data_IF_542738129743
#
_entry.id   IF_542738129743
#
_cell.length_a   1.000
_cell.length_b   1.000
_cell.length_c   1.000
_cell.angle_alpha   90.00
_cell.angle_beta   90.00
_cell.angle_gamma   90.00
#
_symmetry.space_group_name_H-M   'P 1'
#
loop_
_entity.id
_entity.type
_entity.pdbx_description
1 polymer ?
#
# COMPACT_ATOMS: atom_id res chain seq x y z
N UNK A 1 32.91 -3.47 8.35
CA UNK A 1 32.57 -1.76 8.40
C UNK A 1 30.89 -2.63 8.89
N UNK A 2 30.16 -3.42 8.92
CA UNK A 2 28.83 -3.69 9.37
C UNK A 2 28.47 -3.36 10.93
N UNK A 3 30.03 -3.88 11.73
CA UNK A 3 29.60 -3.82 13.34
C UNK A 3 30.38 -2.36 13.80
N UNK A 4 30.89 -1.59 12.94
CA UNK A 4 31.20 -0.27 13.36
C UNK A 4 29.94 1.04 13.00
N UNK A 5 29.37 0.23 12.23
CA UNK A 5 28.01 0.93 11.79
C UNK A 5 27.03 0.64 13.14
N UNK A 6 26.57 -0.57 12.87
CA UNK A 6 25.71 -0.96 13.96
C UNK A 6 26.11 -0.28 15.52
N UNK A 7 27.67 -0.05 16.33
CA UNK A 7 28.09 0.69 16.94
C UNK A 7 27.65 1.94 17.05
N UNK A 8 27.69 2.57 15.96
CA UNK A 8 27.96 4.52 15.88
C UNK A 8 26.11 4.45 15.88
N UNK A 9 25.45 3.77 15.10
CA UNK A 9 23.86 3.72 15.60
C UNK A 9 23.21 3.36 16.61
N UNK A 10 24.14 2.61 17.71
CA UNK A 10 23.95 2.37 19.06
C UNK A 10 24.16 3.11 20.01
N UNK A 11 25.39 3.93 19.76
CA UNK A 11 26.02 4.98 20.69
C UNK A 11 25.35 6.57 20.63
N UNK A 12 25.52 6.42 19.27
CA UNK A 12 25.53 8.13 18.59
C UNK A 12 24.01 8.00 17.91
N UNK A 13 22.92 7.28 17.24
CA UNK A 13 22.15 7.57 16.57
C UNK A 13 20.98 8.52 16.85
N UNK A 14 20.74 8.62 18.63
CA UNK A 14 19.60 9.34 18.87
C UNK A 14 20.18 10.93 18.46
N UNK A 15 21.14 11.25 18.51
CA UNK A 15 21.78 12.02 18.19
C UNK A 15 21.77 12.85 16.90
N UNK A 16 22.06 11.78 15.88
CA UNK A 16 22.58 11.86 14.49
C UNK A 16 21.40 12.03 13.46
N UNK A 17 19.99 11.79 13.82
CA UNK A 17 18.95 11.84 13.06
C UNK A 17 17.85 12.34 14.35
N UNK A 18 16.66 13.24 13.41
CA UNK A 18 15.81 13.58 13.66
C UNK A 18 14.36 12.59 13.91
N UNK A 19 14.28 11.83 13.04
CA UNK A 19 13.28 10.48 13.37
C UNK A 19 12.00 11.37 12.75
N UNK A 20 11.98 12.26 12.21
CA UNK A 20 10.78 12.68 11.64
C UNK A 20 9.89 13.76 12.54
N UNK A 21 11.15 14.04 13.85
CA UNK A 21 10.40 15.30 15.04
C UNK A 21 9.60 16.26 14.14
N UNK A 22 10.12 17.21 13.33
CA UNK A 22 9.32 18.08 12.60
C UNK A 22 8.13 17.81 12.21
N UNK A 23 8.42 17.15 10.90
CA UNK A 23 7.19 16.75 9.97
C UNK A 23 5.71 15.79 10.98
N UNK A 24 6.46 15.08 11.90
CA UNK A 24 5.31 14.85 12.81
C UNK A 24 4.82 15.61 13.91
N UNK A 25 5.72 16.37 14.39
CA UNK A 25 4.89 17.91 14.79
C UNK A 25 3.86 18.75 14.33
N UNK A 26 4.52 19.21 12.89
CA UNK A 26 3.39 19.45 11.72
C UNK A 26 2.18 18.33 11.88
N UNK A 27 1.95 17.32 11.43
CA UNK A 27 0.52 16.55 11.21
C UNK A 27 0.17 16.62 12.72
N UNK A 28 1.09 16.29 14.13
CA UNK A 28 0.16 15.97 15.43
C UNK A 28 -0.63 17.98 15.71
N UNK A 29 0.06 18.64 15.21
CA UNK A 29 -0.72 20.12 15.65
C UNK A 29 -1.65 20.20 14.73
N UNK A 30 -1.76 19.69 13.35
CA UNK A 30 -3.29 20.12 12.99
C UNK A 30 -4.04 19.38 12.91
N UNK A 31 -3.88 17.46 13.55
CA UNK A 31 -4.58 16.66 13.91
C UNK A 31 -5.20 17.42 15.47
N UNK A 32 -4.46 17.87 16.62
CA UNK A 32 -5.14 18.42 17.29
C UNK A 32 -6.06 19.55 17.24
N UNK A 33 -5.46 20.34 16.16
CA UNK A 33 -6.31 22.05 15.88
C UNK A 33 -7.97 21.03 15.79
N UNK A 34 -7.67 20.22 14.77
CA UNK A 34 -9.15 19.73 13.94
C UNK A 34 -10.24 19.08 14.99
N UNK A 35 -9.60 18.14 16.21
CA UNK A 35 -10.14 17.79 16.99
C UNK A 35 -10.56 18.68 18.57
N UNK A 36 -9.45 19.93 18.56
CA UNK A 36 -10.09 21.45 19.28
C UNK A 36 -11.52 21.94 19.00
N UNK A 37 -11.27 21.90 17.54
CA UNK A 37 -12.15 22.59 16.63
C UNK A 37 -13.63 22.04 16.85
N UNK A 38 -13.40 20.63 16.51
CA UNK A 38 -14.73 19.32 16.14
C UNK A 38 -15.14 19.86 17.55
N UNK A 39 -14.63 19.75 18.71
CA UNK A 39 -15.34 19.68 20.32
C UNK A 39 -15.65 20.90 20.79
N UNK A 40 -15.45 21.88 19.95
CA UNK A 40 -16.02 23.63 20.57
C UNK A 40 -15.17 23.65 21.36
N UNK A 41 -13.89 23.48 21.45
CA UNK A 41 -12.90 24.07 22.52
C UNK A 41 -12.00 24.75 22.33
N UNK A 42 -12.60 25.90 21.78
CA UNK A 42 -12.08 27.36 21.34
C UNK A 42 -10.73 28.23 22.25
N UNK A 43 -11.38 28.11 23.57
CA UNK A 43 -10.55 28.35 24.45
C UNK A 43 -8.80 27.90 24.75
N UNK A 44 -8.80 26.63 24.27
CA UNK A 44 -8.07 25.76 24.36
C UNK A 44 -6.80 26.08 23.01
N UNK A 45 -7.41 26.66 21.79
CA UNK A 45 -6.68 26.95 20.95
C UNK A 45 -6.35 28.18 20.69
N UNK A 46 -6.85 28.86 21.23
CA UNK A 46 -6.64 30.39 21.56
C UNK A 46 -5.29 30.65 22.32
N UNK A 47 -5.03 29.62 23.68
CA UNK A 47 -3.88 29.05 24.12
C UNK A 47 -3.14 28.49 23.35
N UNK A 48 -2.38 28.28 22.43
CA UNK A 48 -2.16 27.24 21.52
C UNK A 48 -1.65 25.98 21.85
N UNK A 49 -2.81 25.06 22.58
CA UNK A 49 -2.43 24.45 23.25
C UNK A 49 -2.21 23.21 22.48
N UNK A 50 -2.94 22.89 20.85
CA UNK A 50 -2.93 22.63 19.46
C UNK A 50 -1.37 21.72 19.58
N UNK A 51 -0.31 23.00 19.30
CA UNK A 51 0.44 23.39 19.23
C UNK A 51 1.52 22.53 20.07
N UNK A 52 1.49 23.27 21.77
CA UNK A 52 2.25 22.63 23.06
C UNK A 52 2.07 20.76 22.52
N UNK A 53 0.85 20.31 22.32
CA UNK A 53 0.42 19.03 22.42
C UNK A 53 0.69 18.29 21.13
N UNK A 54 1.19 18.98 20.06
CA UNK A 54 1.45 18.43 18.47
C UNK A 54 2.70 18.34 18.81
N UNK A 55 4.00 19.07 19.51
CA UNK A 55 5.20 19.12 19.79
C UNK A 55 5.70 17.98 20.86
N UNK A 56 5.00 17.76 22.02
CA UNK A 56 5.08 17.24 22.85
C UNK A 56 4.90 15.38 22.50
N UNK A 57 3.74 15.53 21.74
CA UNK A 57 3.80 13.62 21.42
C UNK A 57 4.76 13.61 19.95
N UNK A 58 4.97 14.73 18.81
CA UNK A 58 6.26 14.16 18.09
C UNK A 58 7.40 14.01 19.26
N UNK A 59 7.54 14.59 20.08
CA UNK A 59 9.16 14.81 20.91
C UNK A 59 9.24 13.22 21.59
N UNK A 60 8.25 12.54 22.06
CA UNK A 60 7.73 11.13 22.58
C UNK A 60 7.94 10.35 21.17
N UNK A 61 7.07 10.63 20.21
CA UNK A 61 7.80 9.99 19.29
C UNK A 61 9.05 9.52 18.32
N UNK A 62 9.67 10.70 18.73
CA UNK A 62 11.09 10.79 18.10
C UNK A 62 11.87 9.75 18.82
N UNK A 63 11.66 10.21 20.33
CA UNK A 63 12.64 9.52 21.88
C UNK A 63 12.18 8.23 21.34
N UNK A 64 11.05 7.25 21.28
CA UNK A 64 10.55 5.86 21.17
C UNK A 64 11.75 5.40 19.89
N UNK A 65 11.33 6.48 18.66
CA UNK A 65 11.66 6.09 17.48
C UNK A 65 13.41 5.38 17.68
N UNK A 66 13.44 6.80 18.31
CA UNK A 66 15.38 6.34 18.70
C UNK A 66 15.99 5.51 19.96
N UNK A 67 15.21 5.09 20.62
CA UNK A 67 15.13 3.85 21.64
C UNK A 67 14.78 2.42 20.97
N UNK A 68 14.21 2.52 19.57
CA UNK A 68 14.10 1.19 19.33
C UNK A 68 15.23 1.04 17.74
N UNK A 69 15.57 2.07 17.30
CA UNK A 69 16.32 2.00 16.27
C UNK A 69 17.60 1.60 17.25
N UNK A 70 18.07 1.95 18.52
CA UNK A 70 19.39 2.23 19.45
C UNK A 70 19.36 0.25 19.59
N UNK A 71 18.34 0.21 20.63
CA UNK A 71 17.91 -1.45 20.61
C UNK A 71 18.14 -2.52 19.67
N UNK A 72 17.75 -1.92 18.48
CA UNK A 72 18.20 -2.83 17.15
C UNK A 72 19.36 -2.81 16.74
N UNK A 73 20.58 -2.11 16.79
CA UNK A 73 21.47 -1.28 16.76
C UNK A 73 22.53 -2.49 17.56
N UNK A 74 22.22 -2.50 18.91
CA UNK A 74 22.78 -3.57 20.06
C UNK A 74 22.58 -4.87 19.40
N UNK A 75 21.35 -5.01 19.07
CA UNK A 75 21.12 -6.52 19.00
C UNK A 75 21.74 -6.93 17.79
N UNK A 76 21.51 -5.74 16.64
CA UNK A 76 22.65 -6.29 15.50
C UNK A 76 24.08 -6.70 15.67
N UNK A 77 24.53 -5.52 16.23
CA UNK A 77 26.21 -5.84 17.08
C UNK A 77 26.34 -7.36 17.86
N UNK A 78 25.51 -7.40 18.54
CA UNK A 78 25.64 -9.01 19.72
C UNK A 78 25.73 -10.19 18.22
N UNK A 79 24.75 -9.99 17.46
CA UNK A 79 24.31 -11.06 16.22
C UNK A 79 25.76 -11.27 15.42
N UNK A 80 26.22 -10.06 14.88
CA UNK A 80 27.45 -10.00 14.28
C UNK A 80 28.95 -10.72 15.17
N UNK A 81 28.78 -10.17 16.02
CA UNK A 81 30.00 -10.75 17.48
C UNK A 81 29.83 -11.90 17.42
N UNK A 82 28.80 -12.91 17.90
CA UNK A 82 28.09 -13.96 17.85
C UNK A 82 28.74 -14.93 16.28
N UNK A 83 28.16 -14.73 15.51
CA UNK A 83 28.67 -14.90 14.22
C UNK A 83 30.41 -14.58 14.15
N UNK A 84 30.69 -13.89 14.01
CA UNK A 84 31.92 -13.86 14.01
C UNK A 84 33.19 -14.37 14.04
N UNK A 85 32.67 -14.63 16.10
CA UNK A 85 33.12 -15.21 17.12
C UNK A 85 33.52 -17.04 16.36
N UNK A 86 32.09 -17.65 16.10
CA UNK A 86 32.11 -18.85 15.66
C UNK A 86 32.77 -19.18 14.40
N UNK A 87 32.73 -17.62 13.42
CA UNK A 87 33.73 -18.12 12.29
C UNK A 87 35.22 -18.32 12.99
N UNK A 88 35.56 -17.33 13.79
CA UNK A 88 36.72 -17.52 13.93
C UNK A 88 37.80 -18.20 15.02
N UNK A 89 36.39 -19.08 15.91
CA UNK A 89 37.02 -20.11 16.32
C UNK A 89 36.94 -21.78 15.56
N UNK A 90 35.96 -21.57 14.47
CA UNK A 90 36.26 -22.95 13.63
C UNK A 90 37.55 -21.93 12.66
N UNK A 91 37.95 -20.96 12.24
CA UNK A 91 39.08 -20.82 12.01
C UNK A 91 40.32 -21.32 12.65
N UNK A 92 40.29 -21.28 13.82
CA UNK A 92 40.79 -21.51 14.68
C UNK A 92 41.14 -22.74 14.70
N UNK A 93 40.20 -23.74 14.38
CA UNK A 93 39.81 -25.20 14.55
C UNK A 93 39.76 -25.52 15.79
N UNK A 94 38.88 -24.93 16.32
CA UNK A 94 38.47 -25.19 17.99
C UNK A 94 37.35 -25.53 18.21
N UNK A 95 36.33 -25.74 17.02
CA UNK A 95 34.82 -26.19 16.66
C UNK A 95 35.17 -26.58 15.16
N UNK A 96 33.72 -28.10 15.18
CA UNK A 96 34.04 -28.39 14.08
C UNK A 96 33.05 -27.75 13.38
N UNK A 97 32.96 -28.38 11.88
CA UNK A 97 31.96 -27.62 11.00
C UNK A 97 30.00 -27.93 11.84
N UNK A 98 30.20 -28.70 12.16
CA UNK A 98 28.19 -29.13 12.78
C UNK A 98 28.21 -27.98 13.56
N UNK A 99 29.29 -27.77 14.81
CA UNK A 99 29.02 -26.55 16.14
C UNK A 99 28.82 -25.74 15.01
N UNK A 100 29.54 -24.96 14.43
CA UNK A 100 29.93 -23.98 13.50
C UNK A 100 27.83 -23.80 12.82
N UNK A 101 27.94 -24.48 12.16
CA UNK A 101 26.26 -24.60 11.44
C UNK A 101 25.44 -24.48 12.10
N UNK A 102 25.31 -24.88 14.03
CA UNK A 102 24.56 -25.06 14.61
C UNK A 102 24.05 -23.74 15.23
N UNK A 103 25.26 -22.98 15.74
CA UNK A 103 25.32 -21.90 16.54
C UNK A 103 25.01 -20.81 15.00
N UNK A 104 25.59 -20.78 13.99
CA UNK A 104 24.81 -19.66 12.94
C UNK A 104 23.67 -19.94 12.96
N UNK A 105 22.91 -20.93 12.49
CA UNK A 105 21.59 -21.50 12.89
C UNK A 105 20.79 -20.66 13.71
N UNK A 106 21.27 -21.20 14.86
CA UNK A 106 20.88 -20.51 16.39
C UNK A 106 20.85 -18.97 16.24
N UNK A 107 21.70 -18.09 15.82
CA UNK A 107 22.52 -16.80 15.97
C UNK A 107 20.78 -16.33 14.68
N UNK A 108 21.01 -16.80 13.68
CA UNK A 108 19.79 -16.58 12.53
C UNK A 108 18.37 -16.97 13.41
N UNK A 109 17.69 -18.24 13.79
CA UNK A 109 16.54 -18.23 14.53
C UNK A 109 16.12 -17.03 15.37
N UNK A 110 17.35 -16.48 16.74
CA UNK A 110 16.83 -15.85 17.50
C UNK A 110 16.90 -14.25 17.21
N UNK A 111 17.78 -14.02 15.60
CA UNK A 111 17.48 -12.53 15.13
C UNK A 111 15.84 -12.58 14.26
N UNK A 112 15.34 -13.87 13.45
CA UNK A 112 14.48 -13.51 12.42
C UNK A 112 13.04 -14.22 13.39
N UNK A 113 13.05 -15.12 14.16
CA UNK A 113 11.85 -15.14 14.94
C UNK A 113 11.19 -14.60 15.71
N UNK A 114 12.04 -13.46 16.53
CA UNK A 114 10.79 -12.85 17.03
C UNK A 114 10.68 -11.68 16.33
N UNK A 115 11.26 -11.09 15.11
CA UNK A 115 10.56 -10.20 14.02
C UNK A 115 9.64 -10.86 13.73
N UNK A 116 9.21 -12.19 12.94
CA UNK A 116 8.72 -12.59 12.95
C UNK A 116 7.09 -13.00 13.82
N UNK A 117 7.21 -13.05 15.04
CA UNK A 117 6.64 -13.18 15.46
C UNK A 117 5.82 -11.95 16.27
N UNK A 118 6.02 -10.67 15.57
CA UNK A 118 5.38 -9.83 15.75
C UNK A 118 4.64 -9.44 14.98
N UNK A 119 4.45 -9.88 13.37
CA UNK A 119 3.94 -9.44 12.62
C UNK A 119 2.69 -11.11 12.53
N UNK A 120 3.59 -11.97 13.10
CA UNK A 120 2.43 -13.37 13.13
C UNK A 120 2.44 -14.17 14.38
N UNK A 121 1.13 -13.44 14.49
CA UNK A 121 0.78 -14.07 15.91
C UNK A 121 -0.38 -15.73 15.76
N UNK A 122 -0.51 -15.91 16.65
CA UNK A 122 -1.15 -17.02 16.73
C UNK A 122 -2.49 -16.81 15.97
N UNK A 123 -3.26 -16.12 16.45
CA UNK A 123 -4.58 -15.78 15.83
C UNK A 123 -4.59 -15.27 14.43
N UNK A 124 -3.76 -15.16 13.74
CA UNK A 124 -3.30 -14.65 12.48
C UNK A 124 -3.59 -16.04 11.20
N UNK A 125 -3.42 -16.91 11.97
CA UNK A 125 -3.54 -18.28 11.22
C UNK A 125 -4.94 -18.73 11.50
N UNK A 126 -6.30 -18.45 10.66
CA UNK A 126 -7.09 -19.29 10.59
C UNK A 126 -7.35 -20.47 9.94
N UNK A 127 -8.25 -21.31 10.37
CA UNK A 127 -8.26 -22.07 9.56
C UNK A 127 -8.88 -22.33 7.86
N UNK A 128 -8.46 -23.19 6.53
CA UNK A 128 -9.17 -22.49 5.38
C UNK A 128 -10.49 -23.02 5.16
N UNK A 129 -11.36 -23.32 5.90
CA UNK A 129 -12.53 -23.50 6.48
C UNK A 129 -13.10 -21.79 6.66
N UNK A 130 -12.85 -21.17 7.49
CA UNK A 130 -13.22 -19.78 7.95
C UNK A 130 -13.01 -18.74 7.05
N UNK A 131 -11.90 -19.16 6.19
CA UNK A 131 -11.36 -18.01 4.84
C UNK A 131 -12.12 -18.15 3.74
N UNK A 132 -13.42 -18.74 3.75
CA UNK A 132 -14.59 -18.56 2.94
C UNK A 132 -14.75 -17.38 2.41
N UNK A 133 -14.27 -17.01 1.72
CA UNK A 133 -14.88 -15.63 0.61
C UNK A 133 -16.49 -15.92 0.13
N UNK A 134 -17.11 -15.82 0.78
CA UNK A 134 -18.57 -16.26 0.42
C UNK A 134 -19.21 -15.01 -1.00
N UNK A 135 -19.71 -15.47 -1.98
CA UNK A 135 -20.12 -14.29 -2.85
C UNK A 135 -21.89 -13.75 -2.63
N UNK A 136 -21.31 -12.64 -2.48
CA UNK A 136 -22.70 -11.52 -2.30
C UNK A 136 -23.85 -11.89 -3.48
N UNK A 137 -24.88 -11.96 -2.66
CA UNK A 137 -25.83 -11.19 -3.84
C UNK A 137 -25.66 -10.89 -5.24
N UNK A 138 -25.01 -9.59 -5.20
CA UNK A 138 -23.93 -8.96 -6.45
C UNK A 138 -23.64 -9.78 -7.21
N UNK A 139 -22.70 -10.20 -6.45
CA UNK A 139 -21.74 -11.22 -7.20
C UNK A 139 -22.27 -12.64 -8.21
N UNK A 140 -23.33 -13.23 -7.28
CA UNK A 140 -24.35 -14.12 -8.39
C UNK A 140 -24.70 -13.43 -9.37
N UNK A 141 -25.12 -12.81 -9.29
CA UNK A 141 -26.50 -11.68 -10.08
C UNK A 141 -25.06 -11.73 -11.35
N UNK A 142 -23.66 -11.20 -11.15
CA UNK A 142 -22.92 -10.62 -11.95
C UNK A 142 -22.52 -11.85 -13.08
N UNK A 143 -21.58 -13.17 -12.43
CA UNK A 143 -21.49 -14.12 -12.35
C UNK A 143 -22.34 -15.03 -13.00
N UNK A 144 -23.97 -14.63 -13.32
CA UNK A 144 -25.11 -15.04 -14.70
C UNK A 144 -24.43 -14.52 -15.52
N UNK A 145 -24.12 -13.92 -15.81
CA UNK A 145 -23.58 -13.36 -17.21
C UNK A 145 -22.38 -14.25 -17.74
N UNK A 146 -22.35 -14.24 -18.88
CA UNK A 146 -20.92 -15.93 -19.33
C UNK A 146 -20.41 -14.85 -20.06
N UNK A 147 -20.65 -13.83 -20.39
CA UNK A 147 -19.23 -12.51 -21.32
C UNK A 147 -17.89 -13.04 -20.66
N UNK A 148 -16.75 -13.12 -21.14
CA UNK A 148 -15.56 -13.28 -20.66
C UNK A 148 -15.08 -12.29 -20.48
N UNK A 149 -15.28 -10.97 -21.30
CA UNK A 149 -14.41 -9.68 -21.61
C UNK A 149 -14.57 -8.77 -20.55
N UNK A 150 -15.63 -8.57 -19.47
CA UNK A 150 -16.08 -7.40 -19.14
C UNK A 150 -15.37 -7.63 -17.45
N UNK A 151 -15.28 -6.28 -16.88
CA UNK A 151 -14.69 -5.98 -15.96
C UNK A 151 -15.72 -5.29 -14.73
N UNK A 152 -15.61 -5.47 -13.69
CA UNK A 152 -16.59 -4.99 -12.29
C UNK A 152 -16.13 -4.05 -11.38
N UNK A 153 -16.28 -2.85 -10.89
CA UNK A 153 -16.03 -2.12 -10.52
C UNK A 153 -16.83 -1.97 -9.05
N UNK A 154 -15.83 -2.35 -7.71
CA UNK A 154 -16.90 -2.87 -6.46
C UNK A 154 -16.86 -1.10 -5.67
N UNK A 155 -17.52 0.05 -5.44
CA UNK A 155 -18.18 0.71 -4.54
C UNK A 155 -18.23 0.78 -3.31
N UNK A 156 -18.69 -0.75 -2.67
CA UNK A 156 -18.76 -1.33 -1.74
C UNK A 156 -17.76 -1.22 -0.61
N UNK A 157 -16.44 -1.03 -1.06
CA UNK A 157 -15.29 -1.68 -0.37
C UNK A 157 -14.52 -0.77 -1.01
N UNK A 158 -12.84 -0.41 0.02
CA UNK A 158 -11.83 0.34 -1.11
C UNK A 158 -11.57 0.12 -2.33
N UNK A 159 -12.17 0.44 -3.51
CA UNK A 159 -11.66 -0.74 -4.83
C UNK A 159 -9.96 -0.96 -5.21
N UNK A 160 -8.83 0.07 -4.67
CA UNK A 160 -7.74 0.05 -4.72
C UNK A 160 -6.77 -0.54 -3.61
N UNK A 161 -7.72 -0.59 -2.56
CA UNK A 161 -7.13 -1.26 -1.57
C UNK A 161 -7.51 -2.94 -0.77
N UNK A 162 -8.86 -3.30 -1.73
CA UNK A 162 -9.26 -4.76 -1.33
C UNK A 162 -9.09 -5.71 -2.38
N UNK A 163 -8.73 -6.79 -2.00
CA UNK A 163 -8.68 -7.43 -3.17
C UNK A 163 -10.02 -8.52 -3.45
N UNK A 164 -10.92 -9.21 -2.83
CA UNK A 164 -12.16 -9.65 -2.28
C UNK A 164 -12.69 -9.11 -3.66
N UNK A 165 -13.03 -8.35 -4.25
CA UNK A 165 -13.68 -8.36 -6.07
C UNK A 165 -13.34 -9.02 -6.90
N UNK A 166 -11.85 -9.19 -6.84
CA UNK A 166 -10.77 -9.98 -7.70
C UNK A 166 -10.66 -11.61 -7.76
N UNK A 167 -11.62 -11.92 -6.12
CA UNK A 167 -11.81 -13.26 -6.22
C UNK A 167 -12.78 -13.83 -7.02
N UNK A 168 -13.71 -13.03 -7.18
CA UNK A 168 -15.12 -13.65 -8.36
C UNK A 168 -15.01 -12.84 -9.52
N UNK A 169 -14.37 -11.56 -9.67
CA UNK A 169 -14.36 -11.08 -10.86
C UNK A 169 -13.22 -10.70 -11.33
N UNK A 170 -13.15 -10.07 -12.63
CA UNK A 170 -12.00 -9.20 -13.28
C UNK A 170 -12.13 -7.97 -12.87
N UNK A 171 -11.54 -7.68 -12.07
CA UNK A 171 -11.69 -6.37 -11.44
C UNK A 171 -11.07 -5.11 -12.16
N UNK A 172 -11.33 -3.97 -12.14
CA UNK A 172 -11.08 -2.74 -12.28
C UNK A 172 -10.31 -2.10 -11.19
N UNK A 173 -10.27 -2.63 -10.14
CA UNK A 173 -9.66 -2.25 -8.45
C UNK A 173 -8.81 -3.26 -8.51
N UNK A 174 -8.44 -3.30 -7.01
CA UNK A 174 -7.58 -4.51 -6.72
C UNK A 174 -5.98 -3.82 -5.73
N UNK A 175 -5.51 -4.70 -5.13
CA UNK A 175 -4.24 -4.48 -4.09
C UNK A 175 -2.97 -5.33 -4.52
N UNK A 176 -1.99 -4.89 -5.00
CA UNK A 176 -0.64 -5.99 -5.15
C UNK A 176 0.45 -4.99 -5.58
N UNK A 177 1.19 -5.17 -5.31
CA UNK A 177 2.58 -4.43 -5.13
C UNK A 177 3.64 -4.16 -6.59
N UNK A 178 2.97 -4.89 -7.35
CA UNK A 178 3.91 -4.64 -8.62
C UNK A 178 2.60 -4.00 -9.71
N UNK A 179 1.71 -2.89 -9.37
CA UNK A 179 0.96 -2.27 -10.17
C UNK A 179 2.11 -1.04 -10.96
N UNK A 180 1.22 -1.09 -12.61
CA UNK A 180 1.95 -0.26 -13.05
C UNK A 180 1.57 1.00 -12.88
N UNK A 181 2.63 2.14 -13.20
CA UNK A 181 2.72 3.53 -12.86
C UNK A 181 2.05 3.85 -13.40
N UNK A 182 1.69 3.60 -14.97
CA UNK A 182 0.48 4.19 -15.71
C UNK A 182 -0.93 3.62 -15.64
N UNK A 183 -1.40 2.82 -14.64
CA UNK A 183 -2.37 2.32 -14.20
C UNK A 183 -2.84 2.94 -12.66
N UNK A 184 -1.83 3.43 -12.18
CA UNK A 184 -2.06 4.54 -10.96
C UNK A 184 -2.14 6.07 -11.42
N UNK A 185 -1.41 6.05 -12.36
CA UNK A 185 -1.59 7.58 -13.21
C UNK A 185 -3.02 7.77 -13.78
N UNK A 186 -3.89 6.47 -13.80
CA UNK A 186 -5.48 6.57 -14.37
C UNK A 186 -6.04 6.02 -13.36
N UNK A 187 -5.47 5.54 -12.41
CA UNK A 187 -6.63 5.83 -10.92
C UNK A 187 -6.61 6.93 -10.30
N UNK A 188 -5.27 7.60 -10.07
CA UNK A 188 -5.59 8.86 -9.37
C UNK A 188 -5.98 9.87 -10.46
N UNK A 189 -6.31 10.06 -11.63
CA UNK A 189 -6.82 10.96 -12.41
C UNK A 189 -8.43 10.73 -12.49
N UNK A 190 -8.52 9.29 -12.73
CA UNK A 190 -9.70 9.00 -13.24
C UNK A 190 -10.89 7.83 -12.75
N UNK A 191 -9.95 7.01 -12.32
CA UNK A 191 -10.93 6.05 -11.36
C UNK A 191 -11.22 6.05 -10.52
N UNK A 192 -10.62 7.05 -9.15
CA UNK A 192 -10.93 7.55 -7.87
C UNK A 192 -12.07 8.07 -8.16
N UNK A 193 -12.53 8.88 -9.13
CA UNK A 193 -13.48 9.79 -9.49
C UNK A 193 -14.86 9.15 -9.95
N UNK A 194 -14.29 7.74 -10.51
CA UNK A 194 -15.36 6.58 -11.51
C UNK A 194 -15.80 7.38 -12.92
N UNK A 195 -14.95 8.01 -13.21
CA UNK A 195 -15.34 8.61 -14.96
C UNK A 195 -15.75 7.68 -15.60
N UNK A 196 -17.06 8.27 -16.37
CA UNK A 196 -17.50 7.24 -16.52
C UNK A 196 -17.04 7.02 -17.87
N UNK A 197 -16.41 7.69 -19.40
CA UNK A 197 -15.66 7.74 -20.54
C UNK A 197 -14.27 6.58 -20.49
N UNK A 198 -13.42 6.58 -18.92
CA UNK A 198 -12.36 5.36 -18.56
C UNK A 198 -12.81 4.46 -17.85
N UNK A 199 -14.22 4.51 -17.44
CA UNK A 199 -14.60 3.02 -17.18
C UNK A 199 -15.32 2.41 -18.20
N UNK A 200 -15.81 2.92 -19.33
CA UNK A 200 -16.33 2.08 -20.03
C UNK A 200 -15.35 2.04 -21.64
N UNK A 201 -14.13 2.80 -21.31
CA UNK A 201 -13.09 2.23 -22.07
C UNK A 201 -12.29 0.78 -21.52
N UNK A 202 -12.34 1.01 -20.25
CA UNK A 202 -12.03 -0.35 -19.64
C UNK A 202 -13.18 -1.62 -19.72
N UNK A 203 -13.84 -1.12 -20.11
CA UNK A 203 -15.10 -2.50 -20.45
C UNK A 203 -15.71 -2.80 -19.28
N UNK A 204 -16.22 -1.90 -18.15
CA UNK A 204 -16.55 -1.75 -16.91
C UNK A 204 -17.91 -2.23 -17.15
N UNK A 205 -18.63 -3.35 -17.06
CA UNK A 205 -20.07 -3.34 -17.16
C UNK A 205 -20.81 -3.40 -16.01
N UNK A 206 -19.92 -3.73 -14.85
CA UNK A 206 -21.00 -3.90 -13.83
C UNK A 206 -20.44 -3.06 -12.83
N UNK A 207 -21.15 -2.16 -11.96
CA UNK A 207 -20.89 -1.43 -10.55
C UNK A 207 -21.40 -2.46 -9.30
N UNK A 208 -20.99 -2.76 -8.57
CA UNK A 208 -21.15 -3.10 -7.02
C UNK A 208 -21.57 -1.56 -6.23
N UNK A 209 -22.69 -1.39 -5.72
CA UNK A 209 -23.16 -0.72 -5.34
C UNK A 209 -23.68 -0.54 -3.67
N UNK A 210 -23.78 0.20 -3.08
CA UNK A 210 -24.76 0.06 -1.65
C UNK A 210 -26.25 -0.30 -2.00
N UNK A 211 -26.87 -0.69 -1.97
CA UNK A 211 -27.84 -1.03 -2.07
C UNK A 211 -28.85 -0.84 -0.89
N UNK A 212 -30.30 -0.87 -0.82
CA UNK A 212 -31.12 -1.08 -0.15
C UNK A 212 -30.45 -1.33 1.55
N UNK A 213 -30.94 -1.21 2.61
CA UNK A 213 -30.41 -2.00 3.67
C UNK A 213 -28.55 -2.34 3.76
N UNK A 214 -27.82 -1.30 3.03
CA UNK A 214 -26.78 -1.61 3.20
C UNK A 214 -25.75 -3.00 2.66
N UNK A 215 -27.19 -3.59 2.03
CA UNK A 215 -26.41 -5.22 0.82
C UNK A 215 -26.12 -4.37 -0.26
N UNK A 216 -24.71 -5.38 -0.92
CA UNK A 216 -23.98 -4.85 -1.91
C UNK A 216 -25.48 -5.35 -3.16
N UNK A 217 -25.32 -4.30 -4.04
CA UNK A 217 -26.40 -4.54 -5.56
C UNK A 217 -25.58 -4.43 -6.89
N UNK A 218 -25.06 -5.30 -7.67
CA UNK A 218 -25.07 -5.32 -9.00
C UNK A 218 -25.93 -4.65 -9.85
N UNK A 219 -25.18 -2.97 -10.00
CA UNK A 219 -25.91 -2.15 -11.37
C UNK A 219 -24.75 -2.86 -12.69
N UNK A 220 -26.00 -2.69 -13.70
CA UNK A 220 -25.56 -3.00 -15.06
C UNK A 220 -25.32 -1.55 -15.95
N UNK A 221 -24.00 -1.58 -16.36
CA UNK A 221 -23.86 -0.10 -17.37
C UNK A 221 -23.80 -0.86 -18.26
N UNK A 222 -24.58 0.12 -19.59
CA UNK A 222 -25.00 -0.35 -20.56
C UNK A 222 -24.16 0.42 -21.63
N UNK A 223 -22.95 1.62 -21.69
CA UNK A 223 -22.05 2.25 -22.08
C UNK A 223 -21.10 1.60 -22.51
N UNK A 224 -20.85 0.49 -21.67
CA UNK A 224 -19.34 -0.35 -21.89
C UNK A 224 -19.23 -0.65 -23.29
N UNK A 225 -17.26 -0.35 -23.69
CA UNK A 225 -17.18 -0.70 -25.29
C UNK A 225 -16.80 -1.97 -25.24
N UNK A 226 -16.63 -2.96 -24.68
CA UNK A 226 -16.46 -4.17 -24.89
C UNK A 226 -15.23 -4.31 -25.18
N UNK A 227 -14.69 -5.68 -25.10
CA UNK A 227 -13.80 -6.03 -24.76
C UNK A 227 -12.45 -5.59 -26.05
N UNK A 228 -13.30 -5.05 -27.05
CA UNK A 228 -12.34 -4.64 -28.36
C UNK A 228 -13.61 -4.01 -29.21
N UNK A 229 -13.47 -2.81 -29.95
CA UNK A 229 -13.71 -1.90 -30.45
C UNK A 229 -13.50 -1.29 -31.80
N UNK A 230 -13.73 -0.62 -32.59
CA UNK A 230 -12.90 0.32 -34.03
C UNK A 230 -13.26 2.01 -33.44
N UNK A 231 -12.50 2.46 -33.49
CA UNK A 231 -12.59 4.02 -33.79
C UNK A 231 -12.14 4.51 -34.92
N UNK A 232 -12.70 5.81 -35.58
CA UNK A 232 -12.81 6.16 -36.62
C UNK A 232 -11.60 7.15 -36.72
N UNK A 233 -10.96 7.84 -36.02
CA UNK A 233 -9.93 8.76 -35.28
C UNK A 233 -9.04 8.32 -34.48
N UNK A 234 -7.23 8.66 -34.86
CA UNK A 234 -6.81 8.32 -33.82
C UNK A 234 -5.48 10.01 -33.14
N UNK A 235 -5.75 10.11 -32.21
CA UNK A 235 -5.05 11.58 -31.73
C UNK A 235 -3.50 11.16 -31.19
N UNK A 236 -2.33 11.41 -31.43
CA UNK A 236 -0.77 11.30 -31.48
C UNK A 236 -0.44 12.48 -30.06
N UNK A 237 -0.49 11.70 -28.78
CA UNK A 237 0.04 12.62 -28.27
C UNK A 237 1.35 12.71 -27.74
N UNK A 238 1.77 14.18 -27.37
CA UNK A 238 3.24 14.07 -27.91
C UNK A 238 4.23 14.07 -26.75
N UNK A 239 3.57 13.26 -25.12
CA UNK A 239 3.85 12.58 -24.28
C UNK A 239 3.06 12.14 -23.45
N UNK A 240 3.78 11.00 -22.59
CA UNK A 240 2.87 10.05 -22.01
C UNK A 240 1.75 10.96 -20.80
N UNK A 241 2.39 12.35 -20.34
CA UNK A 241 1.63 13.10 -20.08
C UNK A 241 -0.17 14.15 -20.73
N UNK A 242 0.73 14.37 -21.43
CA UNK A 242 -0.06 14.68 -22.64
C UNK A 242 -1.51 13.14 -23.10
N UNK A 243 -0.94 12.26 -23.16
CA UNK A 243 -1.85 11.64 -23.94
C UNK A 243 -2.98 11.17 -22.28
N UNK A 244 -2.46 11.04 -20.98
CA UNK A 244 -3.35 10.93 -19.99
C UNK A 244 -4.34 12.26 -19.61
N UNK A 245 -3.68 13.13 -20.40
CA UNK A 245 -4.61 14.07 -20.03
C UNK A 245 -5.78 14.60 -21.44
N UNK A 246 -5.44 13.99 -22.46
CA UNK A 246 -6.18 13.50 -23.66
C UNK A 246 -7.86 12.76 -23.15
N UNK A 247 -7.43 11.92 -22.68
CA UNK A 247 -8.32 10.97 -21.89
C UNK A 247 -9.82 11.18 -21.56
N UNK A 248 -9.94 11.99 -20.61
CA UNK A 248 -10.78 12.80 -20.02
C UNK A 248 -11.24 13.82 -20.94
N UNK A 249 -10.90 13.91 -22.13
CA UNK A 249 -10.85 15.55 -22.82
C UNK A 249 -11.67 14.81 -24.26
N UNK A 250 -11.50 13.52 -24.68
CA UNK A 250 -11.73 13.02 -26.20
C UNK A 250 -13.20 11.99 -25.51
N UNK A 251 -13.98 12.15 -26.99
CA UNK A 251 -14.57 10.63 -27.04
C UNK A 251 -13.68 9.52 -27.36
N UNK A 252 -13.95 8.68 -25.94
CA UNK A 252 -12.68 7.25 -26.25
C UNK A 252 -13.30 6.40 -27.01
N UNK A 253 -14.72 6.69 -27.16
CA UNK A 253 -15.50 5.73 -28.35
C UNK A 253 -15.51 5.69 -29.88
N UNK A 254 -15.01 6.91 -29.96
CA UNK A 254 -15.13 7.33 -31.57
C UNK A 254 -13.39 7.47 -31.99
N UNK A 255 -12.56 7.75 -31.07
CA UNK A 255 -11.17 8.39 -31.21
C UNK A 255 -9.94 7.63 -30.01
N UNK A 256 -9.13 7.04 -30.57
CA UNK A 256 -7.87 6.78 -29.96
C UNK A 256 -7.05 7.73 -29.90
N UNK A 257 -6.12 7.60 -27.88
CA UNK A 257 -5.31 8.53 -27.85
C UNK A 257 -4.18 7.63 -28.17
N UNK A 258 -2.76 8.20 -28.48
CA UNK A 258 -1.49 7.30 -28.46
C UNK A 258 -0.41 7.95 -27.93
N UNK A 259 0.70 7.69 -27.36
CA UNK A 259 1.40 8.78 -26.89
C UNK A 259 2.58 7.60 -28.33
N UNK A 260 3.27 8.94 -28.68
CA UNK A 260 4.36 8.21 -29.39
C UNK A 260 3.56 10.08 -31.14
N UNK A 261 4.77 9.76 -32.02
CA UNK A 261 4.70 10.49 -33.08
C UNK A 261 3.83 9.61 -34.50
N UNK A 262 3.01 10.06 -35.33
CA UNK A 262 2.06 9.75 -36.35
C UNK A 262 3.43 9.01 -37.45
N UNK A 263 3.07 7.73 -37.27
CA UNK A 263 3.97 6.75 -38.61
C UNK A 263 4.37 7.65 -39.76
N UNK A 264 2.92 8.05 -40.23
CA UNK A 264 2.48 8.33 -41.54
C UNK A 264 2.88 10.17 -41.51
N UNK A 265 3.85 10.33 -40.63
CA UNK A 265 4.60 11.99 -40.97
C UNK A 265 6.14 11.29 -41.35
#
# INVERSE_FOLDING_TARGET
>A
VTGGLCLLLAVAGGSLFDFGREESAAMMTEQFHQILKANNMQEYLDRGMDAEMGIATADAMAAERASMMQADAWRSLLMILLAAGGVALFALRRINKYALTALLGAVMLLDLVPVDLRFLSHDDFISARRRQITATAADKAILADKDPGFRVLNLTVSPFQDATTSYFHRSVGGYHGAKLARYQDLIDRYLSNADDGVLDMLNTRYLIVPGKEGQPEAQRRTTAFGAAWFVDSVIYAPSAQAEIDLLGKTDLRTTAVVSGQNPAK
#
